data_IF_957573943718
#
_entry.id   IF_957573943718
#
_cell.length_a   1.000
_cell.length_b   1.000
_cell.length_c   1.000
_cell.angle_alpha   90.00
_cell.angle_beta   90.00
_cell.angle_gamma   90.00
#
_symmetry.space_group_name_H-M   'P 1'
#
loop_
_entity.id
_entity.type
_entity.pdbx_description
1 polymer ?
#
# COMPACT_ATOMS: atom_id res chain seq x y z
N UNK A 1 53.76 -4.47 -11.97
CA UNK A 1 53.53 -4.32 -13.22
C UNK A 1 52.22 -5.14 -14.09
N UNK A 2 50.99 -5.21 -13.82
CA UNK A 2 50.49 -5.96 -14.51
C UNK A 2 49.34 -5.47 -14.93
N UNK A 3 49.21 -5.15 -16.41
CA UNK A 3 48.11 -4.32 -17.12
C UNK A 3 47.22 -5.16 -17.53
N UNK A 4 45.75 -4.90 -17.09
CA UNK A 4 44.63 -5.41 -17.11
C UNK A 4 44.04 -4.84 -18.26
N UNK A 5 43.89 -5.54 -19.41
CA UNK A 5 43.02 -5.31 -20.99
C UNK A 5 41.71 -4.85 -20.56
N UNK A 6 41.32 -3.56 -20.77
CA UNK A 6 39.56 -3.42 -20.64
C UNK A 6 39.46 -4.19 -22.37
N UNK A 7 37.91 -5.40 -22.26
CA UNK A 7 37.67 -5.08 -23.70
C UNK A 7 35.97 -4.18 -23.64
N UNK A 8 36.11 -3.34 -24.32
CA UNK A 8 34.33 -2.54 -24.76
C UNK A 8 34.02 -3.42 -25.73
N UNK A 9 32.41 -4.08 -24.96
CA UNK A 9 32.10 -4.59 -26.06
C UNK A 9 31.02 -3.39 -26.65
N UNK A 10 31.25 -3.20 -27.67
CA UNK A 10 29.97 -2.23 -28.66
C UNK A 10 28.83 -3.49 -29.09
N UNK A 11 27.50 -2.69 -28.77
CA UNK A 11 26.32 -3.46 -28.99
C UNK A 11 25.76 -2.23 -29.98
N UNK A 12 25.50 -2.64 -31.15
CA UNK A 12 24.92 -1.92 -32.08
C UNK A 12 23.42 -2.50 -31.77
N UNK A 13 22.13 -1.50 -31.03
CA UNK A 13 20.95 -1.47 -31.73
C UNK A 13 20.51 -1.08 -32.83
N UNK A 14 19.70 -1.74 -33.91
CA UNK A 14 19.38 -1.66 -35.14
C UNK A 14 17.96 -1.13 -34.73
N UNK A 15 17.17 0.39 -35.07
CA UNK A 15 16.01 0.65 -34.81
C UNK A 15 15.04 -0.18 -36.03
N UNK A 16 13.95 -0.59 -36.08
CA UNK A 16 13.21 -0.73 -37.02
C UNK A 16 11.63 0.23 -36.77
N UNK A 17 11.47 0.67 -37.59
CA UNK A 17 10.59 1.87 -37.46
C UNK A 17 9.29 1.11 -38.33
N UNK A 18 8.06 1.03 -37.94
CA UNK A 18 6.89 0.85 -38.35
C UNK A 18 5.87 1.57 -37.85
N UNK A 19 5.58 1.97 -39.33
CA UNK A 19 4.73 2.96 -39.59
C UNK A 19 3.15 1.99 -40.29
N UNK A 20 2.01 2.47 -39.11
CA UNK A 20 1.16 1.64 -39.43
C UNK A 20 0.04 3.13 -39.55
N UNK A 21 -0.18 3.63 -40.78
CA UNK A 21 -1.92 4.29 -41.00
C UNK A 21 -2.98 3.71 -41.10
N UNK A 22 -4.00 3.89 -40.47
CA UNK A 22 -5.39 3.71 -40.58
C UNK A 22 -6.22 4.20 -39.80
N UNK A 23 -7.06 4.76 -40.66
CA UNK A 23 -8.68 5.32 -41.01
C UNK A 23 -9.19 5.55 -39.81
N UNK A 24 -9.84 7.11 -40.02
CA UNK A 24 -11.41 8.02 -39.18
C UNK A 24 -12.75 6.81 -39.89
N UNK A 25 -13.23 6.79 -38.74
CA UNK A 25 -14.99 6.66 -38.91
C UNK A 25 -15.32 7.52 -37.66
N UNK A 26 -16.10 8.01 -38.01
CA UNK A 26 -17.04 9.11 -37.20
C UNK A 26 -18.24 8.64 -37.56
N UNK A 27 -19.13 8.47 -36.08
CA UNK A 27 -20.41 8.63 -36.19
C UNK A 27 -21.38 8.81 -34.83
N UNK A 28 -21.26 10.24 -35.37
CA UNK A 28 -22.77 11.06 -34.93
C UNK A 28 -24.05 10.21 -34.73
N UNK A 29 -24.48 10.54 -33.37
CA UNK A 29 -26.48 10.14 -33.31
C UNK A 29 -26.56 10.90 -32.52
N UNK A 30 -27.13 12.28 -32.43
CA UNK A 30 -28.33 13.08 -31.53
C UNK A 30 -29.48 12.57 -32.06
N UNK A 31 -30.30 12.00 -30.76
CA UNK A 31 -31.78 12.75 -30.64
C UNK A 31 -32.28 12.32 -29.36
N UNK A 32 -32.80 13.62 -28.83
CA UNK A 32 -33.77 14.23 -27.52
C UNK A 32 -35.16 13.31 -27.79
N UNK A 33 -35.48 13.58 -26.55
CA UNK A 33 -37.09 13.97 -26.53
C UNK A 33 -37.58 13.44 -24.99
N UNK A 34 -37.87 14.43 -24.14
CA UNK A 34 -39.34 14.04 -23.39
C UNK A 34 -39.94 12.96 -23.58
N UNK A 35 -40.54 13.15 -21.57
CA UNK A 35 -41.64 13.52 -21.23
C UNK A 35 -42.00 13.05 -20.01
N UNK A 36 -42.48 13.78 -19.21
CA UNK A 36 -43.28 13.82 -17.96
C UNK A 36 -44.17 13.07 -17.87
N UNK A 37 -44.39 12.39 -16.49
CA UNK A 37 -46.11 12.69 -15.73
C UNK A 37 -46.04 11.53 -14.53
N UNK A 38 -45.67 12.54 -13.35
CA UNK A 38 -46.84 12.98 -12.23
C UNK A 38 -47.48 11.74 -12.01
N UNK A 39 -47.80 11.13 -10.45
CA UNK A 39 -48.66 11.00 -9.71
C UNK A 39 -48.88 10.33 -8.39
N UNK A 40 -48.93 11.77 -7.58
CA UNK A 40 -49.42 11.34 -6.27
C UNK A 40 -50.76 10.60 -5.86
N UNK A 41 -50.39 9.90 -4.73
CA UNK A 41 -50.87 9.74 -3.82
C UNK A 41 -51.25 9.28 -2.21
N UNK A 42 -51.75 10.06 -1.66
CA UNK A 42 -51.77 9.73 -0.15
C UNK A 42 -52.34 8.94 0.50
N UNK A 43 -52.30 8.50 1.53
CA UNK A 43 -53.10 8.06 2.91
C UNK A 43 -52.81 6.99 3.70
N UNK A 44 -52.02 7.46 5.26
CA UNK A 44 -52.59 7.96 5.97
C UNK A 44 -53.75 6.12 6.50
N UNK A 45 -52.63 6.17 8.39
CA UNK A 45 -53.43 5.61 9.17
C UNK A 45 -53.95 4.21 9.88
N UNK A 46 -53.49 4.03 10.88
CA UNK A 46 -53.55 3.23 11.69
C UNK A 46 -53.05 2.07 13.07
N UNK A 47 -52.83 2.84 14.52
CA UNK A 47 -52.60 2.29 15.38
C UNK A 47 -53.28 1.20 15.80
N UNK A 48 -52.23 0.52 16.39
CA UNK A 48 -52.78 -0.57 17.82
C UNK A 48 -51.54 -1.55 18.24
N UNK A 49 -51.55 -1.37 19.21
CA UNK A 49 -50.46 -2.25 20.52
C UNK A 49 -50.96 -3.50 20.23
N UNK A 50 -49.93 -4.54 20.54
CA UNK A 50 -50.33 -5.50 21.89
C UNK A 50 -48.84 -6.35 21.63
N UNK A 51 -48.29 -5.74 23.25
CA UNK A 51 -47.22 -7.12 23.12
C UNK A 51 -47.27 -8.01 23.41
N UNK A 52 -46.07 -9.19 22.88
CA UNK A 52 -45.84 -10.77 23.93
C UNK A 52 -44.36 -10.88 22.97
N UNK A 53 -43.68 -10.99 24.49
CA UNK A 53 -42.75 -11.49 24.54
C UNK A 53 -42.18 -12.94 24.25
N UNK A 54 -40.99 -13.19 23.18
CA UNK A 54 -40.76 -13.97 23.26
C UNK A 54 -39.28 -14.03 22.70
N UNK A 55 -38.80 -15.14 23.35
CA UNK A 55 -36.95 -15.39 23.27
C UNK A 55 -36.47 -15.57 22.11
N UNK A 56 -35.64 -14.41 22.03
CA UNK A 56 -34.95 -14.44 21.01
C UNK A 56 -33.19 -15.10 20.83
N UNK A 57 -33.16 -16.48 20.56
CA UNK A 57 -31.71 -17.29 20.56
C UNK A 57 -30.94 -16.13 19.76
N UNK A 58 -29.53 -15.36 20.00
CA UNK A 58 -29.03 -14.85 19.62
C UNK A 58 -28.20 -16.16 19.17
N UNK A 59 -28.07 -16.42 17.73
CA UNK A 59 -27.49 -17.23 16.77
C UNK A 59 -26.25 -16.37 16.46
N UNK A 60 -25.08 -16.54 17.35
CA UNK A 60 -23.58 -15.82 17.22
C UNK A 60 -23.16 -16.46 16.57
N UNK A 61 -23.40 -15.98 15.31
CA UNK A 61 -22.08 -16.77 14.19
C UNK A 61 -20.95 -16.51 14.69
N UNK A 62 -20.12 -17.49 14.91
CA UNK A 62 -18.81 -17.42 15.95
C UNK A 62 -18.00 -17.12 14.19
N UNK A 63 -17.48 -16.11 13.94
CA UNK A 63 -16.43 -15.89 12.91
C UNK A 63 -14.93 -16.38 13.65
N UNK A 64 -14.57 -17.22 13.18
CA UNK A 64 -14.10 -18.46 13.92
C UNK A 64 -12.65 -17.34 12.98
N UNK A 65 -12.00 -16.64 13.64
CA UNK A 65 -10.54 -15.61 13.09
C UNK A 65 -9.88 -17.13 14.35
N UNK A 66 -9.43 -17.56 13.48
CA UNK A 66 -8.07 -18.50 13.86
C UNK A 66 -6.94 -17.79 14.13
N UNK A 67 -6.92 -16.50 14.73
CA UNK A 67 -5.31 -15.97 15.12
C UNK A 67 -5.63 -15.02 16.76
N UNK A 68 -5.52 -15.33 17.63
CA UNK A 68 -5.79 -14.76 18.70
C UNK A 68 -4.23 -13.84 19.10
N UNK A 69 -4.22 -13.36 18.15
CA UNK A 69 -2.85 -12.14 17.92
C UNK A 69 -3.20 -10.77 17.31
N UNK A 70 -2.80 -9.87 17.81
CA UNK A 70 -3.15 -8.43 17.32
C UNK A 70 -2.57 -8.39 16.12
N UNK A 71 -2.97 -7.04 15.10
CA UNK A 71 -2.86 -6.54 14.00
C UNK A 71 -1.80 -5.57 14.34
N UNK A 72 -0.67 -4.94 13.73
CA UNK A 72 -0.21 -4.17 13.73
C UNK A 72 -0.38 -3.31 12.66
N UNK A 73 -0.12 -2.14 11.87
CA UNK A 73 0.21 -1.33 10.05
C UNK A 73 1.44 -1.21 10.66
N UNK A 74 2.67 -1.15 10.28
CA UNK A 74 4.02 0.05 10.48
C UNK A 74 3.94 0.97 9.02
N UNK A 75 4.29 1.82 8.78
CA UNK A 75 4.81 2.63 7.63
C UNK A 75 5.51 4.15 7.56
N UNK A 76 6.20 3.76 6.55
CA UNK A 76 7.11 5.39 6.46
C UNK A 76 6.02 5.78 5.29
N UNK A 77 6.09 7.42 5.28
CA UNK A 77 4.91 7.81 4.70
C UNK A 77 5.87 9.73 3.99
N UNK A 78 6.22 9.64 2.77
CA UNK A 78 6.87 10.84 2.71
C UNK A 78 6.33 12.31 2.06
N UNK A 79 4.99 11.81 1.63
CA UNK A 79 3.96 12.99 1.51
C UNK A 79 2.71 12.44 1.73
N UNK A 80 2.53 11.84 2.41
CA UNK A 80 1.47 11.58 3.23
C UNK A 80 0.74 10.27 2.43
N UNK A 81 0.55 10.04 1.20
CA UNK A 81 -0.31 9.07 0.88
C UNK A 81 -0.14 7.10 1.36
N UNK A 82 1.25 6.93 1.98
CA UNK A 82 1.05 5.70 2.37
C UNK A 82 0.59 5.95 3.88
N UNK A 83 0.42 6.72 4.35
CA UNK A 83 -0.16 7.06 5.54
C UNK A 83 -1.47 7.13 4.92
N UNK A 84 -2.10 7.59 4.15
CA UNK A 84 -3.88 7.53 3.99
C UNK A 84 -4.33 5.97 3.88
N UNK A 85 -3.64 5.42 3.18
CA UNK A 85 -3.67 4.34 2.89
C UNK A 85 -3.61 3.37 4.81
N UNK A 86 -2.15 3.45 5.17
CA UNK A 86 -2.45 3.11 6.63
C UNK A 86 -3.44 2.69 7.54
N UNK A 87 -3.99 4.35 7.45
CA UNK A 87 -4.92 4.69 8.52
C UNK A 87 -6.53 3.92 8.13
N UNK A 88 -6.68 3.57 6.77
CA UNK A 88 -7.42 2.94 6.32
C UNK A 88 -7.41 1.14 6.70
N UNK A 89 -6.23 0.88 6.47
CA UNK A 89 -6.36 -0.25 6.85
C UNK A 89 -6.00 -0.98 7.96
N UNK A 90 -5.70 0.13 8.80
CA UNK A 90 -5.65 -0.39 10.52
C UNK A 90 -7.03 0.25 10.49
N UNK A 91 -8.20 0.98 10.70
CA UNK A 91 -9.65 1.18 10.87
C UNK A 91 -10.06 -0.28 10.22
N UNK A 92 -9.98 -0.68 9.38
CA UNK A 92 -10.38 -1.42 8.67
C UNK A 92 -10.23 -2.99 9.29
N UNK A 93 -8.92 -3.25 9.94
CA UNK A 93 -8.45 -4.61 10.68
C UNK A 93 -8.51 -4.30 12.32
N UNK A 94 -8.74 -3.19 12.32
CA UNK A 94 -8.65 -2.74 14.13
C UNK A 94 -7.33 -2.83 14.92
N UNK A 95 -6.23 -2.49 14.33
CA UNK A 95 -5.26 -2.30 13.90
C UNK A 95 -4.66 -1.36 14.78
N UNK A 96 -3.22 -1.87 15.38
CA UNK A 96 -2.31 -0.16 15.84
C UNK A 96 -1.78 -0.21 15.12
N UNK A 97 -1.23 1.49 14.85
CA UNK A 97 -0.45 2.23 13.88
C UNK A 97 0.89 2.28 14.86
N UNK A 98 1.96 2.12 13.84
CA UNK A 98 3.39 3.17 14.18
C UNK A 98 4.09 3.40 12.77
N UNK A 99 4.07 4.65 13.25
CA UNK A 99 4.79 5.72 11.71
C UNK A 99 6.14 5.45 12.00
N UNK A 100 6.80 5.38 10.87
CA UNK A 100 8.33 5.03 11.36
C UNK A 100 8.20 6.74 10.77
N UNK A 101 9.18 7.43 11.36
CA UNK A 101 9.89 8.83 11.68
C UNK A 101 11.06 8.79 10.94
N UNK A 102 11.63 9.47 10.30
CA UNK A 102 13.13 9.48 10.45
C UNK A 102 13.78 11.17 11.31
N UNK A 103 15.14 10.62 11.96
CA UNK A 103 14.98 11.80 12.75
C UNK A 103 15.77 12.69 11.82
N UNK A 104 15.32 13.08 10.84
CA UNK A 104 15.70 14.32 9.90
C UNK A 104 14.64 13.96 8.44
N UNK A 105 13.39 14.55 8.63
CA UNK A 105 12.50 13.93 8.05
C UNK A 105 12.74 14.52 6.09
N UNK A 106 12.41 14.54 5.45
CA UNK A 106 12.47 14.65 3.94
C UNK A 106 11.97 15.75 3.68
N UNK A 107 12.34 16.80 3.40
CA UNK A 107 11.71 17.73 3.27
C UNK A 107 11.03 17.76 1.43
N UNK A 108 10.09 18.58 0.76
CA UNK A 108 9.76 19.02 -0.26
C UNK A 108 10.85 18.76 -1.44
N UNK A 109 12.07 19.70 -1.36
CA UNK A 109 13.36 19.62 -1.83
C UNK A 109 14.33 18.48 -1.38
N UNK A 110 14.10 18.23 -0.51
CA UNK A 110 14.38 16.58 -0.46
C UNK A 110 14.30 15.20 -1.05
N UNK A 111 12.99 15.73 -1.38
CA UNK A 111 12.32 14.41 -2.46
C UNK A 111 12.21 14.60 -3.65
N UNK A 112 12.70 15.99 -4.53
CA UNK A 112 12.47 16.44 -5.87
C UNK A 112 13.77 14.89 -7.00
N UNK A 113 13.24 14.13 -6.87
CA UNK A 113 13.97 13.33 -8.06
C UNK A 113 14.32 13.53 -9.39
N UNK A 114 14.36 15.03 -9.71
CA UNK A 114 14.31 15.52 -10.31
C UNK A 114 15.64 15.96 -10.52
N UNK A 115 15.95 16.91 -9.20
CA UNK A 115 17.16 17.31 -9.44
C UNK A 115 18.60 16.30 -8.75
N UNK A 116 19.37 16.33 -9.19
CA UNK A 116 20.64 15.11 -9.14
C UNK A 116 21.14 15.53 -7.57
N UNK A 117 20.89 16.96 -7.02
CA UNK A 117 21.88 17.20 -5.71
C UNK A 117 20.75 16.92 -4.43
N UNK A 118 19.42 16.98 -5.13
CA UNK A 118 18.55 16.17 -4.08
C UNK A 118 18.88 15.21 -2.83
N UNK A 119 18.43 15.14 -1.61
CA UNK A 119 18.85 14.20 -0.66
C UNK A 119 18.46 13.09 -1.46
N UNK A 120 17.10 12.72 -1.57
CA UNK A 120 16.52 11.61 -2.03
C UNK A 120 17.39 11.14 -3.85
N UNK A 121 17.94 11.69 -4.27
CA UNK A 121 18.87 11.42 -5.40
C UNK A 121 20.18 11.02 -4.96
N UNK A 122 20.79 11.33 -3.96
CA UNK A 122 21.96 11.01 -3.65
C UNK A 122 22.15 9.60 -2.69
N UNK A 123 21.09 9.58 -1.95
CA UNK A 123 20.41 8.58 -1.56
C UNK A 123 20.29 7.23 -2.77
N UNK A 124 19.72 7.93 -3.73
CA UNK A 124 19.98 6.78 -4.76
C UNK A 124 20.96 6.60 -5.09
N UNK A 125 21.89 7.35 -5.95
CA UNK A 125 22.82 7.17 -6.29
C UNK A 125 24.17 6.43 -5.72
N UNK A 126 24.53 6.70 -4.60
CA UNK A 126 25.21 6.12 -3.39
C UNK A 126 24.49 5.61 -2.15
N UNK A 127 24.16 3.85 -2.34
CA UNK A 127 23.93 3.61 -1.44
C UNK A 127 24.28 3.10 -0.08
N UNK A 128 25.63 4.08 0.42
CA UNK A 128 26.35 4.33 2.00
C UNK A 128 25.68 5.45 2.77
N UNK A 129 24.49 6.06 1.49
CA UNK A 129 23.68 6.81 2.16
C UNK A 129 22.02 6.60 2.34
N UNK A 130 21.82 5.38 2.27
CA UNK A 130 20.60 5.05 2.77
C UNK A 130 20.17 4.81 4.28
N UNK A 131 21.50 4.50 4.68
CA UNK A 131 21.33 4.48 6.44
C UNK A 131 20.79 5.65 7.06
N UNK A 132 19.51 5.40 6.88
CA UNK A 132 18.78 6.51 7.68
C UNK A 132 17.94 6.23 8.66
N UNK A 133 18.60 7.34 9.91
CA UNK A 133 18.46 7.43 11.53
C UNK A 133 17.11 7.25 11.75
N UNK A 134 16.33 6.46 12.02
CA UNK A 134 15.22 6.64 12.97
C UNK A 134 15.03 7.08 14.37
N UNK A 135 13.75 7.73 14.31
CA UNK A 135 13.45 8.06 16.08
C UNK A 135 13.21 6.97 16.46
N UNK A 136 12.44 6.05 16.44
CA UNK A 136 12.47 4.80 17.15
C UNK A 136 12.14 3.52 15.61
N UNK A 137 13.00 2.48 16.47
CA UNK A 137 12.54 1.30 15.89
C UNK A 137 11.73 0.29 16.21
N UNK A 138 11.40 0.92 17.68
CA UNK A 138 11.21 -0.42 18.74
C UNK A 138 9.43 0.05 18.58
N UNK A 139 8.79 -0.94 19.10
CA UNK A 139 7.35 -1.12 18.97
C UNK A 139 6.72 -1.56 19.97
N UNK A 140 6.14 -0.97 21.11
CA UNK A 140 5.94 -1.45 22.54
C UNK A 140 4.76 -2.65 22.20
N UNK A 141 5.36 -3.84 22.92
CA UNK A 141 4.45 -5.04 23.11
C UNK A 141 4.31 -5.58 21.32
N UNK A 142 5.84 -5.47 21.07
CA UNK A 142 6.00 -6.24 19.55
C UNK A 142 5.52 -7.31 19.04
N UNK A 143 6.00 -8.34 20.49
CA UNK A 143 5.24 -9.85 21.22
C UNK A 143 3.87 -9.67 20.80
N UNK A 144 3.21 -9.25 20.95
CA UNK A 144 1.47 -9.55 20.94
C UNK A 144 1.14 -9.81 19.49
N UNK A 145 1.65 -8.99 18.67
CA UNK A 145 1.65 -9.02 17.33
C UNK A 145 1.82 -9.91 16.56
N UNK A 146 0.61 -10.65 15.63
CA UNK A 146 0.63 -12.07 14.75
C UNK A 146 0.57 -11.79 13.44
N UNK A 147 0.39 -10.41 13.36
CA UNK A 147 0.33 -9.53 11.88
C UNK A 147 0.53 -8.61 11.68
N UNK A 148 1.23 -8.18 11.07
CA UNK A 148 1.98 -6.82 10.43
C UNK A 148 1.94 -6.74 9.34
N UNK A 149 1.26 -5.64 8.46
CA UNK A 149 1.38 -4.79 7.42
C UNK A 149 2.26 -4.02 7.70
N UNK A 150 3.32 -3.76 6.13
CA UNK A 150 4.41 -2.67 6.36
C UNK A 150 4.01 -2.19 5.18
N UNK A 151 4.03 -0.78 5.25
CA UNK A 151 3.60 0.50 4.25
C UNK A 151 4.32 1.32 3.88
N UNK A 152 4.90 1.38 2.48
CA UNK A 152 6.14 2.40 2.18
C UNK A 152 5.61 3.08 0.65
N UNK A 153 6.23 4.03 0.55
CA UNK A 153 6.30 4.66 -0.93
C UNK A 153 6.90 3.61 -2.10
N UNK A 154 6.96 3.64 -3.15
CA UNK A 154 8.20 3.30 -4.41
C UNK A 154 9.13 4.35 -4.87
N UNK A 155 10.72 3.72 -4.25
CA UNK A 155 11.38 5.24 -4.50
C UNK A 155 12.33 4.08 -5.66
N UNK A 156 12.24 4.38 -6.83
CA UNK A 156 13.48 3.86 -7.83
C UNK A 156 13.08 1.98 -8.18
N UNK A 157 12.00 2.05 -8.27
CA UNK A 157 11.11 0.55 -7.67
C UNK A 157 11.76 -0.58 -6.72
N UNK A 158 12.01 -0.01 -5.64
CA UNK A 158 12.08 -0.38 -4.17
C UNK A 158 11.62 -0.29 -3.15
N UNK A 159 11.62 -0.29 -1.94
CA UNK A 159 10.80 0.16 -0.63
C UNK A 159 11.53 1.32 -0.57
N UNK A 160 11.00 2.00 -0.07
CA UNK A 160 11.66 3.87 0.51
C UNK A 160 12.51 3.29 1.51
N UNK A 161 13.81 3.66 1.34
CA UNK A 161 14.54 2.97 2.68
C UNK A 161 14.94 3.49 3.94
N UNK A 162 13.81 4.50 4.38
CA UNK A 162 13.65 4.65 5.24
C UNK A 162 13.40 3.60 6.58
N UNK A 163 12.47 2.78 5.57
CA UNK A 163 11.82 0.87 6.23
C UNK A 163 12.96 0.31 6.49
N UNK A 164 14.20 0.51 5.83
CA UNK A 164 14.98 -0.28 5.70
C UNK A 164 15.52 -0.87 7.53
N UNK A 165 15.88 0.24 7.97
CA UNK A 165 16.08 0.05 9.72
C UNK A 165 15.19 -0.73 10.33
N UNK A 166 14.09 -0.24 10.40
CA UNK A 166 12.60 -0.99 11.28
C UNK A 166 12.92 -2.00 10.59
N UNK A 167 12.89 -2.56 9.74
CA UNK A 167 12.99 -4.64 9.26
C UNK A 167 14.39 -5.31 10.18
N UNK A 168 15.30 -4.22 9.45
CA UNK A 168 16.20 -4.90 10.37
C UNK A 168 16.70 -4.83 11.81
N UNK A 169 16.16 -4.10 12.68
CA UNK A 169 15.98 -3.72 13.85
C UNK A 169 15.10 -5.09 14.68
N UNK A 170 14.29 -5.26 14.02
CA UNK A 170 12.86 -6.47 14.25
C UNK A 170 12.85 -7.88 14.05
N UNK A 171 12.87 -8.29 14.96
CA UNK A 171 12.55 -10.43 14.77
C UNK A 171 11.29 -10.15 13.97
N UNK A 172 11.01 -10.84 12.57
CA UNK A 172 9.64 -10.97 12.32
C UNK A 172 8.88 -12.56 12.60
N UNK A 173 9.87 -12.97 13.49
CA UNK A 173 9.71 -14.69 13.67
C UNK A 173 8.34 -14.87 14.19
N UNK A 174 7.68 -15.65 13.14
CA UNK A 174 6.35 -16.38 13.91
C UNK A 174 5.03 -14.95 13.37
N UNK A 175 5.29 -13.97 12.82
CA UNK A 175 4.35 -13.04 12.27
C UNK A 175 4.36 -13.28 10.86
N UNK A 176 3.10 -13.27 10.10
CA UNK A 176 2.49 -12.79 9.10
C UNK A 176 2.95 -11.80 8.53
N UNK A 177 3.58 -11.16 7.59
CA UNK A 177 3.85 -10.15 7.08
C UNK A 177 3.27 -9.64 5.75
N UNK A 178 2.49 -8.55 5.40
CA UNK A 178 1.75 -8.09 4.97
C UNK A 178 2.41 -7.21 3.70
N UNK A 179 3.57 -7.12 3.09
CA UNK A 179 3.86 -5.58 2.40
C UNK A 179 2.68 -4.86 1.77
N UNK A 180 2.64 -3.56 1.78
CA UNK A 180 1.88 -2.75 0.51
C UNK A 180 2.39 -1.26 0.60
N UNK A 181 2.24 -1.26 -0.81
CA UNK A 181 2.76 0.10 -0.76
C UNK A 181 2.24 1.09 -2.02
N UNK A 182 2.74 2.48 -1.64
CA UNK A 182 1.99 3.24 -2.65
C UNK A 182 3.17 4.21 -4.14
N UNK A 183 2.22 4.05 -5.23
CA UNK A 183 2.96 4.23 -6.32
C UNK A 183 1.99 5.29 -7.59
N UNK A 184 2.83 6.22 -7.73
CA UNK A 184 1.50 6.95 -9.05
C UNK A 184 1.63 5.82 -10.21
N UNK A 185 2.57 5.16 -10.65
CA UNK A 185 2.77 4.26 -11.74
C UNK A 185 3.81 3.19 -11.74
N UNK A 186 4.37 2.49 -10.49
CA UNK A 186 4.88 1.66 -10.48
C UNK A 186 3.91 0.85 -9.90
N UNK A 187 4.69 -0.70 -10.03
CA UNK A 187 3.96 -1.83 -9.31
C UNK A 187 4.55 -2.01 -8.08
N UNK A 188 4.47 -2.86 -7.05
CA UNK A 188 5.15 -3.18 -6.16
C UNK A 188 6.46 -4.01 -6.23
N UNK A 189 6.49 -4.61 -7.08
CA UNK A 189 7.54 -5.21 -7.57
C UNK A 189 8.28 -6.12 -6.39
N UNK A 190 9.37 -6.34 -6.92
CA UNK A 190 9.94 -7.13 -5.92
C UNK A 190 10.09 -6.45 -4.63
N UNK A 191 9.88 -5.34 -4.00
CA UNK A 191 10.17 -4.54 -3.02
C UNK A 191 9.70 -5.41 -1.68
N UNK A 192 8.79 -6.42 -1.69
CA UNK A 192 8.34 -6.72 -0.21
C UNK A 192 9.80 -8.21 -0.24
N UNK A 193 9.65 -8.57 -1.15
CA UNK A 193 11.14 -9.88 -1.13
C UNK A 193 12.60 -9.57 -0.75
N UNK A 194 12.70 -8.12 -1.24
CA UNK A 194 13.85 -7.56 -0.79
C UNK A 194 13.44 -7.54 0.94
N UNK A 195 12.72 -6.96 1.79
CA UNK A 195 12.84 -6.24 3.00
C UNK A 195 12.52 -7.90 3.51
N UNK A 196 11.47 -8.95 3.13
CA UNK A 196 11.87 -10.03 3.59
C UNK A 196 12.93 -11.25 3.53
N UNK A 197 14.51 -10.77 2.71
CA UNK A 197 15.41 -10.94 2.72
C UNK A 197 16.38 -10.45 3.71
N UNK A 198 16.18 -9.15 3.53
CA UNK A 198 17.16 -8.15 4.69
C UNK A 198 16.58 -8.57 6.44
N UNK A 199 14.91 -8.87 6.55
CA UNK A 199 15.12 -9.39 7.65
C UNK A 199 15.48 -10.75 8.04
N UNK A 200 15.42 -11.52 7.17
CA UNK A 200 15.35 -12.92 7.10
C UNK A 200 14.36 -13.89 8.04
N UNK A 201 13.48 -13.36 8.73
CA UNK A 201 12.07 -14.21 9.43
C UNK A 201 11.00 -13.44 9.05
N UNK A 202 10.06 -14.37 9.28
CA UNK A 202 8.76 -13.90 8.99
C UNK A 202 8.20 -14.18 8.13
N UNK A 203 6.40 -14.41 8.10
CA UNK A 203 5.83 -15.46 7.12
C UNK A 203 5.27 -14.47 6.08
N UNK A 204 6.43 -13.90 4.61
CA UNK A 204 5.94 -12.80 4.22
C UNK A 204 4.78 -13.14 3.01
N UNK A 205 4.01 -12.43 3.07
CA UNK A 205 2.98 -12.72 1.83
C UNK A 205 3.24 -11.32 0.63
N UNK A 206 2.62 -11.85 -0.41
CA UNK A 206 2.00 -11.09 -1.28
C UNK A 206 1.11 -9.83 -1.23
N UNK A 207 1.83 -8.84 -1.45
CA UNK A 207 1.72 -7.54 -1.26
C UNK A 207 0.53 -6.75 -2.25
N UNK A 208 0.28 -5.33 -1.97
CA UNK A 208 -0.16 -4.85 -2.82
C UNK A 208 -0.17 -3.39 -3.20
N UNK A 209 -0.13 -3.11 -4.06
CA UNK A 209 -0.10 -1.88 -4.75
C UNK A 209 -1.25 -0.80 -4.67
N UNK A 210 -1.18 0.29 -3.50
CA UNK A 210 -2.20 1.23 -4.34
C UNK A 210 -1.76 2.86 -4.47
N UNK A 211 -2.86 3.60 -5.27
CA UNK A 211 -2.64 4.91 -5.43
C UNK A 211 -2.71 5.70 -4.19
N UNK A 212 -2.20 6.94 -4.43
CA UNK A 212 -2.90 7.79 -3.43
C UNK A 212 -4.17 8.21 -3.52
N UNK A 213 -5.00 7.99 -2.48
CA UNK A 213 -6.14 8.41 -2.27
C UNK A 213 -6.97 7.08 -2.81
N UNK A 214 -6.66 5.64 -2.71
CA UNK A 214 -7.39 4.57 -2.46
C UNK A 214 -8.66 4.59 -1.78
N UNK A 215 -9.28 3.96 -2.13
CA UNK A 215 -10.55 3.67 -1.58
C UNK A 215 -11.02 2.63 -0.62
N UNK A 216 -11.31 3.20 0.74
CA UNK A 216 -12.14 1.78 1.63
C UNK A 216 -12.17 0.96 1.11
N UNK A 217 -13.01 0.58 0.08
CA UNK A 217 -13.39 -0.59 -0.82
C UNK A 217 -12.60 -1.16 -1.27
N UNK A 218 -11.22 -0.92 -2.52
CA UNK A 218 -10.59 -1.31 -2.90
C UNK A 218 -9.82 -2.17 -1.80
N UNK A 219 -9.37 -1.14 -0.44
CA UNK A 219 -8.62 -1.40 0.17
C UNK A 219 -8.94 -2.98 1.20
N UNK A 220 -10.32 -2.51 1.44
CA UNK A 220 -11.11 -3.61 1.85
C UNK A 220 -11.14 -5.22 1.51
N UNK A 221 -11.39 -4.80 -0.20
CA UNK A 221 -11.42 -5.89 -1.01
C UNK A 221 -10.39 -6.65 -1.03
N UNK A 222 -9.11 -5.93 -0.65
CA UNK A 222 -7.67 -6.23 -0.64
C UNK A 222 -7.32 -7.55 0.78
N UNK A 223 -8.25 -6.57 1.54
CA UNK A 223 -7.88 -7.42 2.97
C UNK A 223 -8.47 -8.94 2.88
N UNK A 224 -9.95 -8.74 2.31
CA UNK A 224 -10.71 -10.29 2.35
C UNK A 224 -10.12 -10.88 1.62
N UNK A 225 -9.19 -10.84 0.37
CA UNK A 225 -8.47 -11.40 -0.66
C UNK A 225 -7.03 -12.27 0.43
N UNK A 226 -6.65 -11.82 1.22
CA UNK A 226 -6.01 -12.58 1.92
C UNK A 226 -6.13 -13.55 2.85
N UNK A 227 -7.20 -13.60 3.29
CA UNK A 227 -8.12 -15.02 3.64
C UNK A 227 -7.35 -15.15 4.97
N UNK A 228 -6.94 -14.20 5.85
CA UNK A 228 -6.31 -14.00 7.50
C UNK A 228 -7.62 -14.25 8.32
#
# INVERSE_FOLDING_TARGET
MKTKKIAAVLLTCIMAIGLMAGCVASNTNQSASNNDSHSTSTNQSGNEEADTNSENTTDTTENTSTGNGKTLVVYYSASGNTKDVAEKIAKITEADLFEIEPVEPYTDDDLDWTDDDSRVSREHDDESLRDVELVSTTVDNWDSYDTVYIGYPIWWGIAAWPVDNFVKDNDFTGKTVIPFCTAATSGIGDSGNLLEEMTGTGDWKEGERFHGGASESDISSWIDSLGL
#
